data_IF_403914047242
#
_entry.id   IF_403914047242
#
_cell.length_a   1.000
_cell.length_b   1.000
_cell.length_c   1.000
_cell.angle_alpha   90.00
_cell.angle_beta   90.00
_cell.angle_gamma   90.00
#
_symmetry.space_group_name_H-M   'P 1'
#
loop_
_entity.id
_entity.type
_entity.pdbx_description
1 polymer ?
#
# COMPACT_ATOMS: atom_id res chain seq x y z
N UNK A 1 -11.08 -6.88 8.21
CA UNK A 1 -9.72 -6.81 7.58
C UNK A 1 -9.69 -6.72 6.34
N UNK A 2 -9.44 -6.04 5.07
CA UNK A 2 -9.50 -5.97 4.10
C UNK A 2 -8.16 -6.72 3.04
N UNK A 3 -8.76 -7.43 2.17
CA UNK A 3 -7.18 -8.23 1.48
C UNK A 3 -7.45 -7.24 0.02
N UNK A 4 -5.84 -6.70 -0.02
CA UNK A 4 -5.46 -6.11 -1.74
C UNK A 4 -4.88 -6.94 -2.46
N UNK A 5 -5.02 -7.24 -4.07
CA UNK A 5 -3.72 -7.72 -4.61
C UNK A 5 -3.33 -6.46 -5.35
N UNK A 6 -2.30 -6.45 -5.26
CA UNK A 6 -0.98 -4.93 -5.62
C UNK A 6 -0.21 -5.93 -6.48
N UNK A 7 -0.24 -5.66 -8.00
CA UNK A 7 -0.05 -6.23 -8.60
C UNK A 7 0.56 -7.36 -9.07
N UNK A 8 -0.31 -8.60 -8.47
CA UNK A 8 -0.40 -9.72 -7.98
C UNK A 8 -0.11 -10.57 -6.75
N UNK A 9 0.62 -9.06 -5.79
CA UNK A 9 0.86 -9.72 -4.55
C UNK A 9 -0.10 -9.54 -3.66
N UNK A 10 -0.74 -10.77 -2.86
CA UNK A 10 -1.34 -10.56 -1.57
C UNK A 10 -0.92 -10.07 -0.37
N UNK A 11 -1.96 -8.65 0.41
CA UNK A 11 -1.86 -8.28 1.44
C UNK A 11 -3.09 -8.47 2.34
N UNK A 12 -2.68 -8.03 3.46
CA UNK A 12 -3.96 -7.86 4.08
C UNK A 12 -3.93 -7.08 4.91
N UNK A 13 -4.64 -6.23 5.29
CA UNK A 13 -4.87 -4.83 6.40
C UNK A 13 -5.92 -4.47 6.52
N UNK A 14 -5.90 -3.65 7.40
CA UNK A 14 -7.37 -3.01 7.95
C UNK A 14 -7.58 -1.76 7.16
N UNK A 15 -8.75 -1.12 7.51
CA UNK A 15 -9.25 0.30 7.13
C UNK A 15 -8.53 1.31 7.87
N UNK A 16 -8.06 1.32 9.02
CA UNK A 16 -7.54 2.21 9.90
C UNK A 16 -5.83 2.43 9.44
N UNK A 17 -5.29 1.24 8.81
CA UNK A 17 -4.04 1.50 8.42
C UNK A 17 -3.84 2.25 6.97
N UNK A 18 -5.18 2.00 6.11
CA UNK A 18 -5.07 2.40 4.38
C UNK A 18 -5.38 4.06 4.49
N UNK A 19 -6.30 4.46 5.88
CA UNK A 19 -6.76 5.67 5.81
C UNK A 19 -6.25 6.70 7.01
N UNK A 20 -4.91 5.65 7.49
CA UNK A 20 -4.31 6.74 8.07
C UNK A 20 -3.62 8.34 7.47
N UNK A 21 -3.11 8.13 6.25
CA UNK A 21 -2.84 9.42 5.79
C UNK A 21 -3.93 9.43 4.73
N UNK A 22 -5.44 10.51 5.02
CA UNK A 22 -6.92 10.55 4.55
C UNK A 22 -6.50 11.88 3.12
N UNK A 23 -5.43 12.21 3.03
CA UNK A 23 -5.22 13.09 1.85
C UNK A 23 -4.38 12.31 1.00
N UNK A 24 -4.08 11.35 1.34
CA UNK A 24 -3.04 10.60 0.65
C UNK A 24 -4.55 9.76 -0.72
N UNK A 25 -3.69 9.04 -1.75
CA UNK A 25 -4.52 8.16 -3.00
C UNK A 25 -5.34 6.92 -2.18
N UNK A 26 -4.11 6.47 -1.29
CA UNK A 26 -4.91 5.13 -0.67
C UNK A 26 -6.05 6.31 0.63
N UNK A 27 -5.65 6.45 1.43
CA UNK A 27 -7.03 7.61 2.01
C UNK A 27 -8.13 7.90 0.98
N UNK A 28 -8.35 8.50 -0.15
CA UNK A 28 -9.09 8.96 -0.95
C UNK A 28 -10.02 7.79 -1.54
N UNK A 29 -9.08 6.32 -1.97
CA UNK A 29 -9.94 4.75 -2.70
C UNK A 29 -10.24 4.41 -1.40
N UNK A 30 -10.05 4.67 -0.16
CA UNK A 30 -10.60 3.85 0.99
C UNK A 30 -11.78 4.70 2.10
N UNK A 31 -11.52 5.85 1.74
CA UNK A 31 -12.76 6.83 2.10
C UNK A 31 -14.07 7.00 1.02
N UNK A 32 -13.68 6.39 0.20
CA UNK A 32 -14.94 6.49 -1.01
C UNK A 32 -14.72 7.56 -1.85
N UNK A 33 -14.17 8.31 -2.05
CA UNK A 33 -13.99 9.45 -2.59
C UNK A 33 -13.51 8.74 -3.95
N UNK A 34 -12.54 7.80 -4.13
CA UNK A 34 -12.20 7.29 -5.48
C UNK A 34 -12.34 6.20 -5.53
N UNK A 35 -13.51 5.56 -6.28
CA UNK A 35 -13.98 4.31 -6.62
C UNK A 35 -12.58 3.00 -6.91
N UNK A 36 -12.65 1.91 -6.13
CA UNK A 36 -11.82 0.20 -6.34
C UNK A 36 -12.35 -0.40 -6.96
N UNK A 37 -11.16 -1.07 -7.90
CA UNK A 37 -11.68 -2.23 -8.51
C UNK A 37 -11.38 -3.48 -7.70
N UNK A 38 -12.26 -4.43 -8.18
CA UNK A 38 -11.54 -5.68 -7.66
C UNK A 38 -11.06 -6.57 -8.76
N UNK A 39 -10.30 -7.57 -8.22
CA UNK A 39 -9.96 -8.83 -9.27
C UNK A 39 -11.06 -10.03 -9.38
N UNK A 40 -10.95 -10.48 -10.02
CA UNK A 40 -11.70 -12.48 -10.09
C UNK A 40 -11.81 -12.60 -8.49
N UNK A 41 -10.73 -12.69 -7.93
CA UNK A 41 -11.68 -13.34 -6.31
C UNK A 41 -12.01 -12.32 -5.36
N UNK A 42 -12.23 -10.73 -5.65
CA UNK A 42 -12.76 -9.81 -5.00
C UNK A 42 -12.02 -9.77 -3.74
N UNK A 43 -10.66 -9.42 -4.20
CA UNK A 43 -9.24 -8.76 -3.19
C UNK A 43 -9.66 -6.98 -4.17
N UNK A 44 -9.43 -5.80 -3.44
CA UNK A 44 -9.31 -4.71 -4.14
C UNK A 44 -7.96 -4.97 -4.64
N UNK A 45 -8.13 -4.32 -6.02
CA UNK A 45 -7.22 -4.10 -7.03
C UNK A 45 -6.31 -2.78 -7.25
N UNK A 46 -4.56 -3.09 -7.28
CA UNK A 46 -4.09 -1.96 -7.20
C UNK A 46 -2.73 -1.95 -8.48
N UNK A 47 -2.73 -1.24 -9.08
CA UNK A 47 -2.24 -1.64 -10.63
C UNK A 47 -0.79 -1.01 -10.23
N UNK A 48 0.05 -1.80 -9.27
CA UNK A 48 1.32 -1.42 -8.47
C UNK A 48 2.30 -2.64 -8.18
N UNK A 49 3.79 -2.35 -7.89
CA UNK A 49 4.90 -3.16 -7.49
C UNK A 49 4.46 -3.40 -6.31
N UNK A 50 4.15 -4.99 -6.10
CA UNK A 50 3.47 -5.55 -4.89
C UNK A 50 4.85 -5.34 -4.05
N UNK A 51 6.08 -5.35 -3.95
CA UNK A 51 7.25 -5.61 -3.36
C UNK A 51 7.50 -3.88 -2.97
N UNK A 52 7.67 -3.29 -3.38
CA UNK A 52 7.51 -1.64 -3.47
C UNK A 52 6.19 -1.35 -2.21
N UNK A 53 5.66 -1.99 -3.01
CA UNK A 53 4.28 -1.55 -1.38
C UNK A 53 4.20 -2.17 -0.15
N UNK A 54 5.14 -2.90 -0.23
CA UNK A 54 5.25 -3.68 0.82
C UNK A 54 5.98 -2.17 2.40
N UNK A 55 6.34 -1.44 1.71
CA UNK A 55 7.44 -0.35 2.01
C UNK A 55 6.11 0.61 2.73
N UNK A 56 5.16 0.92 1.74
CA UNK A 56 4.10 2.00 1.84
C UNK A 56 3.27 1.66 3.39
N UNK A 57 3.08 -0.10 2.87
CA UNK A 57 1.59 -0.75 4.08
C UNK A 57 2.80 -0.53 5.44
N UNK A 58 4.03 -0.79 5.00
CA UNK A 58 4.82 -0.58 6.67
C UNK A 58 5.08 0.56 7.61
N UNK A 59 4.94 1.81 6.17
CA UNK A 59 4.92 3.07 6.76
C UNK A 59 3.81 3.65 7.68
N UNK A 60 2.41 3.17 6.69
CA UNK A 60 1.38 3.36 7.67
C UNK A 60 0.74 2.38 8.73
N UNK A 61 1.31 1.40 9.24
CA UNK A 61 1.29 1.15 10.29
C UNK A 61 1.99 1.47 11.64
N UNK A 62 3.14 1.48 10.99
CA UNK A 62 4.16 1.79 12.28
C UNK A 62 4.09 3.47 12.53
N UNK A 63 4.04 4.34 11.71
CA UNK A 63 4.18 5.98 11.89
C UNK A 63 5.56 6.35 11.76
N UNK A 64 6.64 5.18 11.77
CA UNK A 64 7.81 5.35 11.48
C UNK A 64 8.46 5.16 10.17
N UNK A 65 9.41 5.54 9.94
CA UNK A 65 9.79 5.21 8.76
C UNK A 65 10.43 4.01 8.68
N UNK A 66 10.27 2.80 7.70
CA UNK A 66 11.33 1.98 7.71
C UNK A 66 12.28 1.68 8.09
N UNK A 67 13.53 1.67 9.21
CA UNK A 67 15.02 1.90 9.27
C UNK A 67 15.44 0.39 8.34
N UNK A 68 15.19 0.04 7.84
CA UNK A 68 15.42 -0.91 6.25
C UNK A 68 14.71 -0.45 5.05
N UNK A 69 14.75 0.59 5.01
CA UNK A 69 15.23 0.94 3.61
C UNK A 69 16.16 0.52 3.12
N UNK A 70 16.14 -0.43 1.56
CA UNK A 70 17.61 -0.18 1.14
C UNK A 70 18.72 0.77 1.13
N UNK A 71 19.35 0.95 1.37
CA UNK A 71 20.41 2.41 0.80
C UNK A 71 20.47 2.47 -0.23
N UNK A 72 20.37 2.95 -1.33
CA UNK A 72 20.00 3.12 -2.31
C UNK A 72 21.66 2.84 -2.53
N UNK A 73 22.09 2.02 -3.34
CA UNK A 73 23.70 1.74 -3.47
C UNK A 73 23.86 2.64 -5.14
N UNK A 74 23.63 4.23 -4.69
CA UNK A 74 24.04 4.62 -5.96
C UNK A 74 25.79 4.91 -5.77
N UNK A 75 26.62 4.12 -6.23
CA UNK A 75 27.71 3.95 -6.22
C UNK A 75 27.84 4.88 -7.61
N UNK A 76 28.06 6.12 -7.43
CA UNK A 76 28.59 6.68 -8.70
C UNK A 76 30.23 6.30 -8.96
N UNK A 77 30.41 5.63 -10.21
CA UNK A 77 31.75 5.55 -10.57
C UNK A 77 31.67 7.16 -11.48
#
# INVERSE_FOLDING_TARGET
>A
MMSLNVGGEIYTTTLDTLTRCRDSMLGAMFTGQIPVVRDNRGNIFIDRDGKVFRYVLNFLRSSSYPSVLPKDTWVRH
#
